data_IF_541874699705
#
_entry.id   IF_541874699705
#
_cell.length_a   1.000
_cell.length_b   1.000
_cell.length_c   1.000
_cell.angle_alpha   90.00
_cell.angle_beta   90.00
_cell.angle_gamma   90.00
#
_symmetry.space_group_name_H-M   'P 1'
#
loop_
_entity.id
_entity.type
_entity.pdbx_description
1 polymer ?
#
# COMPACT_ATOMS: atom_id res chain seq x y z
N UNK A 1 -10.32 4.78 5.60
CA UNK A 1 -9.90 4.34 4.05
C UNK A 1 -9.10 4.96 3.19
N UNK A 2 -9.37 6.37 2.50
CA UNK A 2 -8.86 7.28 1.68
C UNK A 2 -7.45 7.32 2.19
N UNK A 3 -7.31 7.94 3.71
CA UNK A 3 -5.72 8.29 4.16
C UNK A 3 -4.89 6.64 3.65
N UNK A 4 -5.18 5.66 4.07
CA UNK A 4 -4.41 4.19 4.28
C UNK A 4 -4.34 4.13 2.73
N UNK A 5 -4.91 4.62 1.85
CA UNK A 5 -4.80 4.21 0.21
C UNK A 5 -3.67 4.55 -0.24
N UNK A 6 -4.20 6.34 -0.02
CA UNK A 6 -2.57 7.81 0.12
C UNK A 6 -1.38 7.20 0.29
N UNK A 7 -1.02 6.71 2.17
CA UNK A 7 -0.51 6.70 2.61
C UNK A 7 0.56 5.14 1.57
N UNK A 8 -0.32 4.22 1.46
CA UNK A 8 0.55 3.16 0.76
C UNK A 8 1.06 3.61 -0.38
N UNK A 9 0.12 4.47 -0.97
CA UNK A 9 0.74 4.66 -2.28
C UNK A 9 1.77 5.65 -3.04
N UNK A 10 1.62 6.43 -1.40
CA UNK A 10 3.28 7.29 -1.64
C UNK A 10 4.00 6.33 -0.98
N UNK A 11 4.08 5.41 0.02
CA UNK A 11 5.44 4.18 0.48
C UNK A 11 5.52 3.71 -0.65
N UNK A 12 4.24 3.19 -2.10
CA UNK A 12 5.18 2.00 -3.03
C UNK A 12 5.72 3.11 -4.04
N UNK A 13 5.55 4.63 -4.15
CA UNK A 13 6.12 5.82 -5.08
C UNK A 13 7.57 5.48 -4.92
N UNK A 14 7.71 6.02 -3.21
CA UNK A 14 9.56 6.04 -2.70
C UNK A 14 10.03 4.70 -2.74
N UNK A 15 9.37 3.51 -2.86
CA UNK A 15 9.70 2.32 -3.20
C UNK A 15 10.61 2.19 -4.34
N UNK A 16 9.60 2.89 -5.66
CA UNK A 16 9.65 2.74 -6.95
C UNK A 16 11.14 3.34 -6.87
N UNK A 17 11.42 4.67 -6.98
CA UNK A 17 12.66 5.84 -6.81
C UNK A 17 13.55 5.20 -5.73
N UNK A 18 13.72 4.89 -4.75
CA UNK A 18 14.52 4.36 -4.15
C UNK A 18 15.34 3.33 -5.03
N UNK A 19 14.49 1.98 -5.70
CA UNK A 19 14.79 0.61 -6.32
C UNK A 19 15.61 1.07 -7.89
N UNK A 20 15.17 2.57 -8.30
CA UNK A 20 15.60 2.91 -9.69
C UNK A 20 16.49 3.83 -9.67
N UNK A 21 17.20 3.92 -8.61
CA UNK A 21 18.09 4.92 -8.58
C UNK A 21 19.48 4.31 -7.40
N UNK A 22 20.51 4.03 -8.42
CA UNK A 22 21.76 3.68 -7.42
C UNK A 22 22.29 4.24 -6.28
N UNK A 23 21.75 5.57 -6.17
CA UNK A 23 22.27 6.50 -5.07
C UNK A 23 21.78 5.99 -4.18
N UNK A 24 20.42 6.67 -4.76
CA UNK A 24 19.18 6.45 -3.63
C UNK A 24 18.89 5.31 -2.43
N UNK A 25 19.38 3.81 -3.75
CA UNK A 25 19.51 2.92 -2.91
C UNK A 25 20.69 2.83 -1.94
N UNK A 26 21.56 3.19 -2.48
CA UNK A 26 23.00 2.69 -1.53
C UNK A 26 23.06 3.27 -0.15
N UNK A 27 22.30 5.14 -0.51
CA UNK A 27 21.94 6.00 0.76
C UNK A 27 20.90 5.02 1.81
N UNK A 28 19.94 4.46 1.38
CA UNK A 28 18.66 3.95 2.11
C UNK A 28 19.74 2.79 2.76
N UNK A 29 20.35 2.10 2.18
CA UNK A 29 21.19 0.51 2.60
C UNK A 29 22.09 1.60 3.95
N UNK A 30 22.66 2.31 3.70
CA UNK A 30 23.45 2.95 4.37
C UNK A 30 22.80 3.31 5.97
N UNK A 31 21.69 4.13 5.90
CA UNK A 31 20.37 4.33 7.06
C UNK A 31 20.20 3.09 7.38
N UNK A 32 19.96 2.14 6.87
CA UNK A 32 19.36 1.01 7.30
C UNK A 32 20.36 -0.30 8.16
N UNK A 33 21.27 0.03 7.64
CA UNK A 33 22.96 -0.95 8.34
C UNK A 33 23.36 0.04 9.36
N UNK A 34 23.84 1.20 9.38
CA UNK A 34 24.20 2.38 10.68
C UNK A 34 22.68 2.40 11.88
N UNK A 35 21.47 1.93 11.42
CA UNK A 35 20.71 1.90 12.70
C UNK A 35 20.58 0.71 13.00
N UNK A 36 20.77 -0.86 12.62
CA UNK A 36 20.30 -2.17 13.29
C UNK A 36 21.26 -3.18 12.67
N UNK A 37 22.94 -2.96 13.32
CA UNK A 37 23.86 -4.06 13.22
C UNK A 37 22.77 -5.38 14.39
N UNK A 38 22.21 -4.89 15.32
CA UNK A 38 21.56 -5.88 16.04
C UNK A 38 19.62 -6.02 16.39
N UNK A 39 19.64 -5.37 15.92
CA UNK A 39 17.54 -4.72 16.42
C UNK A 39 16.83 -5.87 15.45
N UNK A 40 16.14 -6.81 16.01
CA UNK A 40 15.29 -7.88 15.68
C UNK A 40 14.27 -6.85 15.35
N UNK A 41 14.00 -5.72 15.37
CA UNK A 41 12.70 -5.33 14.79
C UNK A 41 12.48 -4.94 13.46
N UNK A 42 13.62 -5.14 13.06
CA UNK A 42 13.75 -4.90 11.69
C UNK A 42 14.12 -6.32 10.78
N UNK A 43 13.61 -7.16 11.07
CA UNK A 43 13.95 -8.31 10.80
C UNK A 43 12.67 -8.81 9.67
N UNK A 44 12.87 -7.91 8.48
CA UNK A 44 11.86 -7.87 7.46
C UNK A 44 11.88 -9.39 6.89
N UNK A 45 13.23 -9.91 6.82
CA UNK A 45 13.38 -10.98 6.59
C UNK A 45 12.46 -12.84 7.01
N UNK A 46 11.26 -12.10 7.86
CA UNK A 46 10.19 -13.35 8.18
C UNK A 46 9.27 -13.25 7.61
N UNK A 47 9.57 -11.52 7.10
CA UNK A 47 8.05 -11.22 6.37
C UNK A 47 7.82 -11.09 4.28
N UNK A 48 9.37 -12.09 3.63
CA UNK A 48 9.17 -12.23 2.77
C UNK A 48 9.24 -13.10 2.47
N UNK A 49 8.39 -13.56 1.29
CA UNK A 49 8.10 -14.82 1.07
C UNK A 49 9.07 -15.71 0.36
N UNK A 50 9.54 -16.98 0.89
CA UNK A 50 10.32 -17.43 0.06
C UNK A 50 11.94 -17.02 0.85
N UNK A 51 11.79 -16.34 1.66
CA UNK A 51 12.89 -15.33 1.73
C UNK A 51 14.39 -16.24 2.06
N UNK A 52 14.52 -17.67 2.54
CA UNK A 52 15.07 -18.43 2.43
C UNK A 52 16.21 -18.69 1.18
N UNK A 53 15.58 -18.44 0.05
CA UNK A 53 15.82 -18.11 -1.33
C UNK A 53 16.10 -17.34 -1.88
N UNK A 54 16.17 -16.19 -1.17
CA UNK A 54 16.02 -14.81 -1.43
C UNK A 54 17.98 -14.63 -1.62
N UNK A 55 19.37 -14.26 -2.34
CA UNK A 55 20.19 -13.37 -1.72
C UNK A 55 20.03 -12.77 -0.91
N UNK A 56 21.02 -12.44 0.36
CA UNK A 56 21.27 -11.47 0.96
C UNK A 56 21.50 -10.06 0.08
N UNK A 57 21.64 -9.97 -0.54
CA UNK A 57 21.96 -8.36 -1.42
C UNK A 57 20.20 -8.31 -1.43
N UNK A 58 19.71 -9.18 -2.32
CA UNK A 58 18.03 -8.66 -2.58
C UNK A 58 17.19 -8.30 -1.58
N UNK A 59 17.75 -9.13 -0.74
CA UNK A 59 16.96 -8.89 0.71
C UNK A 59 17.25 -7.77 1.42
N UNK A 60 18.25 -6.75 1.37
CA UNK A 60 18.75 -5.82 2.11
C UNK A 60 18.43 -4.64 1.17
N UNK A 61 18.54 -5.10 -0.39
CA UNK A 61 17.85 -3.77 -1.01
C UNK A 61 16.37 -3.78 -0.62
N UNK A 62 15.72 -4.95 -0.97
CA UNK A 62 13.98 -4.94 -0.74
C UNK A 62 13.87 -3.93 0.75
N UNK A 63 14.23 -4.51 2.01
CA UNK A 63 14.30 -4.49 3.23
C UNK A 63 14.82 -2.50 3.93
N UNK A 64 15.77 -2.47 3.12
CA UNK A 64 16.19 -0.89 2.84
C UNK A 64 15.46 0.22 2.45
N UNK A 65 15.19 -0.31 1.11
CA UNK A 65 14.20 0.52 0.32
C UNK A 65 12.44 0.44 1.22
N UNK A 66 11.94 -0.85 1.70
CA UNK A 66 10.78 -0.38 2.57
C UNK A 66 10.43 0.57 3.74
N UNK A 67 11.88 0.22 4.44
CA UNK A 67 12.44 1.11 5.39
C UNK A 67 12.17 2.20 5.53
N UNK A 68 13.15 2.93 4.30
CA UNK A 68 13.24 3.87 3.98
C UNK A 68 11.87 4.71 3.50
N UNK A 69 11.41 3.64 2.57
CA UNK A 69 10.20 4.02 1.86
C UNK A 69 8.77 4.36 3.13
N UNK A 70 8.75 4.02 3.85
CA UNK A 70 8.13 4.08 5.36
C UNK A 70 8.42 5.25 6.07
N UNK A 71 9.39 5.55 6.31
CA UNK A 71 10.33 6.69 6.72
C UNK A 71 9.80 8.03 6.44
N UNK A 72 10.23 7.86 5.14
CA UNK A 72 9.56 9.15 4.16
C UNK A 72 8.17 9.37 3.80
N UNK A 73 7.08 8.37 3.71
CA UNK A 73 5.73 8.59 4.36
C UNK A 73 5.67 8.91 5.42
N UNK A 74 6.26 8.49 6.23
CA UNK A 74 5.39 8.87 7.23
C UNK A 74 5.65 10.13 7.81
N UNK A 75 6.97 10.94 7.33
CA UNK A 75 7.66 11.97 7.30
C UNK A 75 6.22 12.93 7.16
N UNK A 76 5.67 12.85 5.42
CA UNK A 76 5.41 13.13 4.66
C UNK A 76 4.02 13.77 4.99
N UNK A 77 3.81 12.71 6.00
CA UNK A 77 1.93 12.80 6.49
C UNK A 77 2.53 13.35 7.81
N UNK A 78 3.35 13.51 8.27
CA UNK A 78 3.35 13.95 9.95
C UNK A 78 2.42 15.13 10.38
N UNK A 79 2.07 15.03 11.46
CA UNK A 79 1.10 16.07 12.12
C UNK A 79 1.53 15.97 13.67
N UNK A 80 1.48 16.99 14.47
CA UNK A 80 1.60 16.66 16.05
C UNK A 80 0.48 16.36 16.81
N UNK A 81 -0.70 15.55 15.96
CA UNK A 81 -1.83 15.12 16.65
C UNK A 81 -1.50 13.32 17.02
N UNK A 82 -2.28 12.72 18.08
CA UNK A 82 -2.28 11.56 18.39
C UNK A 82 -2.87 10.69 16.84
N UNK A 83 -3.74 11.61 16.60
CA UNK A 83 -4.91 10.90 15.17
C UNK A 83 -3.96 10.70 14.24
N UNK A 84 -3.01 11.10 13.65
CA UNK A 84 -2.44 10.70 12.75
C UNK A 84 -1.46 9.87 13.50
N UNK A 85 -0.93 9.79 14.45
CA UNK A 85 -0.15 8.95 14.22
C UNK A 85 -0.67 7.51 14.58
N UNK A 86 -2.01 7.33 15.03
CA UNK A 86 -2.18 5.97 15.10
C UNK A 86 -3.28 5.76 13.04
N UNK A 87 -3.03 6.67 12.46
CA UNK A 87 -3.91 6.63 11.19
C UNK A 87 -2.30 5.78 10.40
N UNK A 88 -1.57 6.89 10.81
CA UNK A 88 0.03 5.83 10.13
C UNK A 88 0.41 4.79 10.36
N UNK A 89 0.04 4.32 11.76
CA UNK A 89 -0.27 2.68 12.36
C UNK A 89 -0.44 2.03 11.90
N UNK A 90 -1.95 2.38 11.20
CA UNK A 90 -2.76 1.58 10.87
C UNK A 90 -2.80 1.23 9.25
N UNK A 91 -1.80 2.67 8.47
CA UNK A 91 -1.53 2.17 6.90
C UNK A 91 -0.37 1.11 7.21
N UNK A 92 0.77 1.59 8.25
CA UNK A 92 2.23 0.87 7.87
C UNK A 92 1.47 -0.91 8.23
N UNK A 93 0.55 -0.88 9.05
CA UNK A 93 0.20 -2.38 9.75
C UNK A 93 -0.20 -3.13 8.14
N UNK A 94 -1.39 -1.95 7.31
CA UNK A 94 -1.67 -2.40 6.48
C UNK A 94 -0.97 -3.10 5.60
N UNK A 95 -0.11 -1.76 4.86
CA UNK A 95 1.07 -2.63 4.40
C UNK A 95 1.93 -3.73 4.36
N UNK A 96 2.22 -3.85 5.33
CA UNK A 96 3.15 -4.85 5.73
C UNK A 96 2.20 -6.74 5.73
N UNK A 97 0.89 -6.41 6.03
CA UNK A 97 -0.40 -7.27 6.05
C UNK A 97 -0.57 -7.79 4.37
N UNK A 98 -1.20 -7.13 3.69
CA UNK A 98 -1.31 -6.99 2.71
C UNK A 98 -0.24 -6.47 1.04
N UNK A 99 0.42 -5.92 1.49
CA UNK A 99 1.09 -5.15 0.25
C UNK A 99 2.63 -5.78 0.14
N UNK A 100 3.38 -5.81 1.19
CA UNK A 100 4.73 -6.87 1.28
C UNK A 100 4.66 -8.37 0.77
N UNK A 101 3.47 -9.29 1.62
CA UNK A 101 3.62 -10.09 0.96
C UNK A 101 3.58 -10.35 -0.79
N UNK A 102 1.95 -9.87 -1.17
CA UNK A 102 2.54 -9.67 -2.29
C UNK A 102 3.39 -9.05 -3.46
N UNK A 103 4.13 -8.15 -2.67
CA UNK A 103 5.32 -7.74 -3.10
C UNK A 103 6.39 -8.90 -3.74
N UNK A 104 6.39 -9.56 -2.52
CA UNK A 104 7.61 -10.90 -2.54
C UNK A 104 7.01 -12.35 -3.18
N UNK A 105 6.00 -12.39 -3.35
CA UNK A 105 5.47 -13.64 -3.89
C UNK A 105 5.67 -14.08 -5.27
N UNK A 106 6.36 -14.83 -5.99
CA UNK A 106 6.15 -15.44 -7.30
C UNK A 106 7.20 -14.22 -8.19
N UNK A 107 8.36 -13.89 -7.19
CA UNK A 107 9.05 -13.33 -7.93
C UNK A 107 10.09 -13.94 -9.09
N UNK A 108 11.00 -13.91 -9.79
CA UNK A 108 12.12 -14.53 -10.01
C UNK A 108 13.17 -14.42 -9.41
N UNK A 109 13.56 -16.20 -9.15
CA UNK A 109 15.04 -16.45 -8.40
C UNK A 109 16.18 -15.29 -8.49
N UNK A 110 16.26 -15.10 -10.11
CA UNK A 110 17.50 -15.05 -11.14
C UNK A 110 17.71 -12.99 -11.11
N UNK A 111 16.11 -12.51 -10.70
CA UNK A 111 15.76 -11.02 -10.94
C UNK A 111 14.35 -10.73 -9.90
N UNK A 112 14.80 -10.64 -8.61
CA UNK A 112 13.68 -10.55 -7.43
C UNK A 112 13.41 -9.06 -7.34
N UNK A 113 14.65 -8.32 -7.71
CA UNK A 113 14.39 -6.78 -7.27
C UNK A 113 13.54 -6.13 -8.46
N UNK A 114 14.03 -6.64 -10.18
CA UNK A 114 13.27 -6.08 -10.91
C UNK A 114 11.63 -7.06 -11.29
N UNK A 115 11.38 -8.37 -10.25
CA UNK A 115 10.45 -8.60 -10.27
C UNK A 115 9.05 -7.71 -9.51
N UNK A 116 10.07 -6.90 -8.43
CA UNK A 116 9.44 -6.08 -7.07
C UNK A 116 8.54 -4.94 -7.97
N UNK A 117 10.03 -4.50 -8.56
CA UNK A 117 9.81 -3.12 -9.31
C UNK A 117 8.59 -3.00 -10.25
N UNK A 118 8.71 -4.49 -11.10
CA UNK A 118 7.02 -4.58 -11.58
C UNK A 118 6.14 -4.59 -11.18
N UNK A 119 5.84 -5.39 -9.71
CA UNK A 119 5.09 -5.49 -8.82
C UNK A 119 4.29 -4.33 -8.61
N UNK A 120 5.09 -3.42 -8.14
CA UNK A 120 5.33 -2.28 -7.65
C UNK A 120 4.33 -0.82 -8.23
N UNK A 121 4.41 -1.00 -9.59
CA UNK A 121 3.96 -0.05 -10.48
C UNK A 121 2.36 -0.37 -11.07
N UNK A 122 2.05 -2.27 -10.94
CA UNK A 122 1.29 -2.50 -11.05
C UNK A 122 0.65 -2.67 -9.77
N UNK A 123 0.56 -2.61 -8.80
CA UNK A 123 -0.01 -2.13 -7.56
C UNK A 123 -0.38 -0.65 -7.37
N UNK A 124 0.76 -0.09 -7.32
CA UNK A 124 0.39 1.80 -7.41
C UNK A 124 -0.67 2.18 -9.01
N UNK A 125 -0.76 1.24 -10.34
CA UNK A 125 -1.99 1.10 -11.05
C UNK A 125 -3.19 1.53 -10.33
N UNK A 126 -3.24 -0.12 -9.86
CA UNK A 126 -4.59 -0.65 -9.25
C UNK A 126 -5.00 0.07 -8.12
N UNK A 127 -4.08 0.88 -7.35
CA UNK A 127 -4.22 1.59 -6.32
C UNK A 127 -5.28 2.69 -6.84
N UNK A 128 -4.43 3.68 -7.27
CA UNK A 128 -4.49 4.75 -8.13
C UNK A 128 -6.01 4.92 -8.75
N UNK A 129 -6.72 3.57 -9.86
CA UNK A 129 -7.20 3.40 -10.04
C UNK A 129 -8.70 3.27 -9.32
N UNK A 130 -8.60 3.06 -8.07
CA UNK A 130 -9.22 2.40 -6.35
C UNK A 130 -9.46 3.77 -5.70
N UNK A 131 -8.80 4.07 -5.76
CA UNK A 131 -9.23 6.18 -5.30
C UNK A 131 -9.81 6.56 -5.76
N UNK A 132 -9.47 7.00 -6.99
CA UNK A 132 -10.10 7.85 -7.88
C UNK A 132 -11.32 6.90 -8.46
N UNK A 133 -11.79 6.10 -8.55
CA UNK A 133 -13.33 5.27 -8.61
C UNK A 133 -14.05 6.04 -7.33
N UNK A 134 -13.20 5.85 -6.03
CA UNK A 134 -14.11 5.89 -4.91
C UNK A 134 -14.58 7.58 -4.28
N UNK A 135 -13.45 8.14 -4.90
CA UNK A 135 -13.62 10.06 -5.42
C UNK A 135 -14.73 10.18 -6.25
N UNK A 136 -15.13 9.30 -7.36
CA UNK A 136 -15.88 10.04 -8.28
C UNK A 136 -17.67 9.44 -7.58
N UNK A 137 -18.13 10.24 -7.76
CA UNK A 137 -19.75 10.29 -6.92
C UNK A 137 -20.52 10.01 -7.89
N UNK A 138 -20.05 9.81 -9.43
CA UNK A 138 -21.46 9.30 -10.63
C UNK A 138 -20.37 7.93 -11.47
N UNK A 139 -19.77 7.30 -10.46
CA UNK A 139 -19.26 6.10 -10.76
C UNK A 139 -20.33 5.06 -11.18
N UNK A 140 -22.15 4.82 -10.56
CA UNK A 140 -22.96 4.32 -10.84
C UNK A 140 -23.39 4.77 -12.70
N UNK A 141 -22.90 5.52 -12.85
CA UNK A 141 -23.14 6.30 -14.40
C UNK A 141 -22.03 5.86 -15.27
N UNK A 142 -21.21 4.74 -14.72
CA UNK A 142 -20.19 4.40 -16.23
C UNK A 142 -21.66 3.21 -16.78
N UNK A 143 -21.59 3.18 -18.35
CA UNK A 143 -22.75 2.54 -18.81
C UNK A 143 -21.89 0.80 -19.10
N UNK A 144 -22.15 -0.04 -18.01
CA UNK A 144 -22.33 -1.39 -18.28
C UNK A 144 -22.76 -1.85 -19.47
N UNK A 145 -22.31 -1.92 -20.45
CA UNK A 145 -22.94 -2.45 -22.19
C UNK A 145 -23.48 -4.18 -21.36
N UNK A 146 -24.20 -4.15 -21.45
CA UNK A 146 -25.62 -5.07 -21.54
C UNK A 146 -25.12 -6.34 -20.04
N UNK A 147 -25.82 -5.94 -19.54
CA UNK A 147 -26.33 -7.64 -18.63
C UNK A 147 -27.20 -7.08 -17.38
N UNK A 148 -28.56 -7.00 -17.10
CA UNK A 148 -29.46 -7.03 -16.05
C UNK A 148 -29.54 -5.96 -15.16
N UNK A 149 -29.87 -4.95 -14.96
CA UNK A 149 -31.52 -4.87 -13.88
C UNK A 149 -31.31 -5.39 -12.54
N UNK A 150 -31.08 -4.80 -11.46
CA UNK A 150 -32.75 -4.47 -10.99
C UNK A 150 -31.99 -2.98 -10.11
N UNK A 151 -32.85 -1.89 -10.27
CA UNK A 151 -33.09 -0.68 -8.70
C UNK A 151 -34.31 -0.95 -8.31
N UNK A 152 -34.00 -1.09 -6.97
CA UNK A 152 -34.94 -1.31 -6.11
C UNK A 152 -35.66 -0.36 -5.30
N UNK A 153 -35.25 0.63 -5.68
CA UNK A 153 -35.81 2.04 -4.70
C UNK A 153 -36.98 1.72 -3.85
N UNK A 154 -36.55 0.97 -3.03
CA UNK A 154 -37.71 1.05 -2.46
C UNK A 154 -37.93 1.91 -0.70
N UNK A 155 -38.40 3.35 -1.92
CA UNK A 155 -38.43 4.26 -1.00
C UNK A 155 -40.17 4.18 -0.79
N UNK A 156 -41.20 3.85 0.16
CA UNK A 156 -42.14 4.29 0.96
C UNK A 156 -42.31 4.32 1.85
N UNK A 157 -42.36 6.09 2.69
CA UNK A 157 -42.69 6.16 3.70
C UNK A 157 -43.65 5.29 4.82
N UNK A 158 -42.87 5.23 5.79
CA UNK A 158 -44.09 4.88 6.53
C UNK A 158 -44.41 5.61 7.71
N UNK A 159 -45.10 6.61 7.37
CA UNK A 159 -46.36 7.62 7.99
C UNK A 159 -47.24 7.82 7.56
N UNK A 160 -48.12 8.63 7.93
CA UNK A 160 -49.74 9.14 7.56
C UNK A 160 -50.97 8.59 6.68
N UNK A 161 -51.49 7.50 7.40
CA UNK A 161 -52.79 7.29 7.32
C UNK A 161 -53.31 6.66 8.27
N UNK A 162 -53.05 6.88 9.98
CA UNK A 162 -53.81 6.55 10.71
C UNK A 162 -54.60 7.43 11.45
N UNK A 163 -55.37 8.24 10.56
CA UNK A 163 -55.64 8.95 11.44
C UNK A 163 -57.47 9.51 10.76
N UNK A 164 -58.50 8.71 11.51
CA UNK A 164 -59.67 8.97 11.79
C UNK A 164 -60.26 7.73 10.52
N UNK A 165 -61.32 6.78 11.06
CA UNK A 165 -62.97 7.00 10.75
C UNK A 165 -62.75 5.84 11.83
#
# INVERSE_FOLDING_TARGET
MAFEQNFILKCLDYMEQILSDEKELKEAIGHFTENKADNSRYQLNSKINDSSQWIEHDKLCFSASLFEAIARTSLSFYATNEERAYEINAAITAFQEHFLPALTENTDPNKRIDSVKKKIVRMKTKLKNEIERAENPYAFFTPVTAGLVVLAAAATTAALFAYKA
#
